data_IF_356270624369
#
_entry.id   IF_356270624369
#
_cell.length_a   1.000
_cell.length_b   1.000
_cell.length_c   1.000
_cell.angle_alpha   90.00
_cell.angle_beta   90.00
_cell.angle_gamma   90.00
#
_symmetry.space_group_name_H-M   'P 1'
#
loop_
_entity.id
_entity.type
_entity.pdbx_description
1 polymer ?
#
# COMPACT_ATOMS: atom_id res chain seq x y z
N UNK A 1 -33.38 -47.71 9.54
CA UNK A 1 -33.49 -46.32 9.15
C UNK A 1 -32.18 -46.17 9.30
N UNK A 2 -31.32 -45.58 8.40
CA UNK A 2 -29.83 -45.77 8.83
C UNK A 2 -29.11 -44.40 9.52
N UNK A 3 -28.29 -44.67 10.19
CA UNK A 3 -27.29 -43.75 11.07
C UNK A 3 -26.58 -42.93 10.10
N UNK A 4 -26.54 -41.41 9.96
CA UNK A 4 -25.71 -40.78 9.04
C UNK A 4 -25.00 -39.65 10.36
N UNK A 5 -23.85 -39.56 10.86
CA UNK A 5 -22.62 -39.40 11.59
C UNK A 5 -22.15 -37.93 10.09
N UNK A 6 -22.66 -36.95 10.77
CA UNK A 6 -21.83 -35.81 10.16
C UNK A 6 -21.05 -35.22 10.68
N UNK A 7 -19.78 -36.55 10.35
CA UNK A 7 -18.33 -35.93 10.77
C UNK A 7 -17.90 -35.01 10.21
N UNK A 8 -17.84 -33.51 11.56
CA UNK A 8 -17.56 -32.23 11.07
C UNK A 8 -15.54 -31.95 11.21
N UNK A 9 -15.62 -31.99 9.73
CA UNK A 9 -14.17 -31.63 9.04
C UNK A 9 -13.57 -30.35 9.94
N UNK A 10 -13.55 -30.63 10.84
CA UNK A 10 -12.17 -29.12 11.47
C UNK A 10 -11.51 -29.35 10.40
N UNK A 11 -11.16 -28.47 9.26
CA UNK A 11 -10.21 -27.79 8.77
C UNK A 11 -9.01 -27.16 9.67
N UNK A 12 -7.77 -28.34 10.02
CA UNK A 12 -6.75 -27.68 10.67
C UNK A 12 -6.11 -26.49 10.66
N UNK A 13 -6.21 -25.41 11.20
CA UNK A 13 -5.75 -24.25 10.79
C UNK A 13 -4.22 -24.40 10.09
N UNK A 14 -3.93 -24.00 9.24
CA UNK A 14 -1.68 -24.34 8.89
C UNK A 14 -1.65 -23.61 9.88
N UNK A 15 0.26 -23.73 9.99
CA UNK A 15 1.13 -23.49 10.47
C UNK A 15 1.37 -21.68 10.59
N UNK A 16 1.68 -21.48 11.44
CA UNK A 16 1.97 -19.82 11.11
C UNK A 16 3.38 -19.57 10.34
N UNK A 17 2.94 -19.13 9.27
CA UNK A 17 4.47 -18.55 8.73
C UNK A 17 5.49 -18.17 9.82
N UNK A 18 6.58 -18.54 10.33
CA UNK A 18 7.83 -18.21 10.64
C UNK A 18 8.45 -17.09 10.25
N UNK A 19 7.99 -15.48 10.67
CA UNK A 19 8.63 -14.42 10.00
C UNK A 19 8.39 -13.27 9.82
N UNK A 20 8.03 -12.16 11.21
CA UNK A 20 8.32 -10.75 10.96
C UNK A 20 7.70 -9.68 9.87
N UNK A 21 6.63 -10.30 9.53
CA UNK A 21 6.31 -9.21 8.34
C UNK A 21 4.37 -9.30 8.98
N UNK A 22 4.08 -8.62 10.48
CA UNK A 22 2.72 -8.79 10.46
C UNK A 22 2.28 -6.98 10.60
N UNK A 23 3.41 -6.24 10.19
CA UNK A 23 3.18 -4.18 10.48
C UNK A 23 3.15 -3.91 8.91
N UNK A 24 3.67 -4.35 8.15
CA UNK A 24 3.15 -3.96 7.07
C UNK A 24 1.81 -4.72 6.58
N UNK A 25 1.20 -6.07 6.55
CA UNK A 25 0.08 -6.45 6.06
C UNK A 25 -1.00 -5.32 6.69
N UNK A 26 -1.18 -4.99 8.09
CA UNK A 26 -1.81 -4.65 8.65
C UNK A 26 -2.37 -3.50 7.99
N UNK A 27 -1.32 -2.66 8.31
CA UNK A 27 -0.80 -0.98 7.74
C UNK A 27 -1.39 -0.85 6.45
N UNK A 28 -0.90 -1.66 5.51
CA UNK A 28 -1.51 -1.54 4.54
C UNK A 28 -2.76 -2.02 4.40
N UNK A 29 -3.38 -2.54 4.65
CA UNK A 29 -4.68 -2.85 5.21
C UNK A 29 -5.51 -1.72 5.42
N UNK A 30 -4.94 -1.27 6.73
CA UNK A 30 -5.83 0.29 7.09
C UNK A 30 -5.78 1.18 5.93
N UNK A 31 -4.93 1.59 5.37
CA UNK A 31 -4.01 1.99 4.05
C UNK A 31 -5.35 1.93 3.13
N UNK A 32 -5.65 1.33 2.58
CA UNK A 32 -6.74 0.53 2.04
C UNK A 32 -8.02 0.90 1.62
N UNK A 33 -8.11 0.82 3.47
CA UNK A 33 -9.85 0.78 4.16
C UNK A 33 -10.20 2.21 3.61
N UNK A 34 -8.69 3.13 4.40
CA UNK A 34 -8.90 4.53 4.20
C UNK A 34 -9.04 4.87 3.00
N UNK A 35 -8.20 4.46 1.80
CA UNK A 35 -8.40 5.11 0.60
C UNK A 35 -9.75 4.83 -0.24
N UNK A 36 -10.39 3.43 0.03
CA UNK A 36 -11.56 3.13 -0.34
C UNK A 36 -12.37 4.10 -0.30
N UNK A 37 -12.35 5.22 0.83
CA UNK A 37 -13.41 6.03 1.40
C UNK A 37 -13.21 7.67 0.10
N UNK A 38 -12.63 7.47 -0.62
CA UNK A 38 -12.30 8.49 -1.30
C UNK A 38 -13.14 8.50 -2.85
N UNK A 39 -14.00 9.80 -2.27
CA UNK A 39 -15.16 10.31 -3.39
C UNK A 39 -14.56 12.20 -3.59
N UNK A 40 -13.77 12.11 -3.94
CA UNK A 40 -13.14 13.51 -4.44
C UNK A 40 -12.81 13.45 -6.48
N UNK A 41 -11.77 14.48 -6.52
CA UNK A 41 -11.14 14.66 -8.00
C UNK A 41 -9.93 14.23 -8.22
N UNK A 42 -9.08 13.99 -9.18
CA UNK A 42 -7.64 13.82 -9.52
C UNK A 42 -7.08 15.16 -8.56
N UNK A 43 -7.69 16.60 -8.56
CA UNK A 43 -7.30 17.42 -7.54
C UNK A 43 -6.78 17.16 -6.30
N UNK A 44 -8.09 16.78 -5.92
CA UNK A 44 -7.80 15.77 -3.96
C UNK A 44 -7.22 14.95 -3.79
N UNK A 45 -6.81 13.82 -4.86
CA UNK A 45 -6.04 12.35 -4.68
C UNK A 45 -4.66 12.82 -3.95
N UNK A 46 -4.02 13.62 -3.97
CA UNK A 46 -2.89 14.74 -3.54
C UNK A 46 -3.08 14.60 -2.08
N UNK A 47 -3.95 15.80 -1.46
CA UNK A 47 -4.09 16.39 -0.31
C UNK A 47 -4.79 14.73 0.26
N UNK A 48 -5.41 13.86 -0.14
CA UNK A 48 -6.36 12.78 0.49
C UNK A 48 -5.36 11.69 1.34
N UNK A 49 -4.75 11.33 0.20
CA UNK A 49 -3.37 10.04 0.27
C UNK A 49 -2.67 10.76 0.74
N UNK A 50 -1.71 12.01 1.23
CA UNK A 50 -0.96 12.65 2.15
C UNK A 50 -1.71 12.88 3.63
N UNK A 51 -3.34 12.63 3.84
CA UNK A 51 -3.92 12.68 4.79
C UNK A 51 -3.98 11.42 5.64
N UNK A 52 -4.56 10.30 4.79
CA UNK A 52 -4.74 8.99 4.81
C UNK A 52 -3.45 8.45 5.19
N UNK A 53 -2.05 8.76 4.21
CA UNK A 53 -0.70 8.37 5.04
C UNK A 53 -0.32 8.65 6.54
N UNK A 54 -0.11 9.86 6.83
CA UNK A 54 0.02 10.32 7.90
C UNK A 54 -0.35 9.86 8.78
N UNK A 55 -2.05 9.59 9.14
CA UNK A 55 -2.60 8.56 10.37
C UNK A 55 -2.80 7.42 10.54
N UNK A 56 -1.69 6.48 8.96
CA UNK A 56 -1.13 5.13 9.54
C UNK A 56 0.66 5.27 9.76
N UNK A 57 1.13 6.69 9.75
CA UNK A 57 2.54 6.52 10.16
C UNK A 57 3.38 6.71 8.93
N UNK A 58 2.40 6.97 7.46
CA UNK A 58 3.56 7.05 6.69
C UNK A 58 3.60 8.49 6.27
N UNK A 59 4.52 9.02 5.26
CA UNK A 59 4.87 10.16 4.66
C UNK A 59 5.18 9.91 3.11
N UNK A 60 4.04 10.89 2.78
CA UNK A 60 3.68 11.46 1.06
C UNK A 60 5.20 11.50 0.79
N UNK A 61 5.59 11.23 -0.44
CA UNK A 61 7.17 11.48 -1.08
C UNK A 61 6.87 12.31 -1.75
N UNK A 62 6.05 12.69 -2.78
CA UNK A 62 5.51 12.98 -4.22
C UNK A 62 4.71 12.36 -5.34
N UNK A 63 3.69 12.63 -5.56
CA UNK A 63 3.00 12.46 -6.61
C UNK A 63 3.26 12.90 -7.81
N UNK A 64 2.90 11.66 -8.94
CA UNK A 64 3.26 11.64 -10.41
C UNK A 64 2.39 11.85 -11.15
N UNK A 65 1.72 11.94 -12.99
CA UNK A 65 1.36 10.69 -13.52
C UNK A 65 1.80 9.51 -14.17
N UNK A 66 0.61 8.85 -13.84
CA UNK A 66 1.56 7.12 -13.54
C UNK A 66 2.13 6.98 -15.38
N UNK A 67 1.60 8.09 -16.24
CA UNK A 67 2.17 7.65 -17.55
C UNK A 67 2.80 6.12 -18.16
N UNK A 68 2.13 5.52 -17.65
CA UNK A 68 2.25 4.23 -18.44
C UNK A 68 3.25 3.24 -17.37
N UNK A 69 3.66 3.76 -16.29
CA UNK A 69 4.11 2.89 -15.13
C UNK A 69 3.76 1.64 -14.60
N UNK A 70 2.35 2.08 -14.58
CA UNK A 70 1.09 1.54 -13.85
C UNK A 70 -0.12 1.32 -14.84
N UNK A 71 -0.37 0.28 -15.88
CA UNK A 71 -1.62 0.11 -16.10
C UNK A 71 -3.05 0.40 -15.76
N UNK A 72 -3.94 1.24 -16.08
CA UNK A 72 -5.05 1.71 -15.50
C UNK A 72 -5.36 2.83 -14.86
N UNK A 73 -4.01 3.70 -14.98
CA UNK A 73 -3.71 4.32 -13.58
C UNK A 73 -3.66 5.94 -14.32
N UNK A 74 -4.17 7.01 -13.74
CA UNK A 74 -4.05 8.32 -13.77
C UNK A 74 -2.74 8.61 -13.07
N UNK A 75 -2.29 8.56 -11.76
CA UNK A 75 -1.79 8.99 -10.80
C UNK A 75 -1.07 8.01 -9.91
N UNK A 76 -0.09 8.22 -9.68
CA UNK A 76 0.87 7.37 -8.23
C UNK A 76 1.32 8.31 -7.66
N UNK A 77 1.51 8.40 -6.45
CA UNK A 77 1.60 8.57 -5.18
C UNK A 77 2.39 7.57 -4.16
N UNK A 78 3.29 8.39 -3.99
CA UNK A 78 4.36 7.19 -3.40
C UNK A 78 4.49 7.54 -2.17
N UNK A 79 4.49 6.58 -1.07
CA UNK A 79 4.44 6.77 0.14
C UNK A 79 5.73 6.18 0.57
N UNK A 80 6.54 6.54 1.68
CA UNK A 80 7.16 6.00 2.62
C UNK A 80 6.50 5.40 4.28
N UNK A 81 6.85 4.41 4.41
CA UNK A 81 6.27 4.13 5.89
C UNK A 81 7.33 3.33 6.25
N UNK A 82 7.70 4.35 7.82
CA UNK A 82 8.87 4.43 8.60
C UNK A 82 8.06 3.36 9.66
N UNK A 83 8.76 1.66 9.31
CA UNK A 83 8.09 0.75 10.26
C UNK A 83 8.64 1.27 11.36
N UNK A 84 8.11 1.53 12.96
CA UNK A 84 8.51 1.39 14.29
C UNK A 84 9.36 -0.20 14.73
N UNK A 85 10.36 -0.34 14.29
CA UNK A 85 11.48 -1.00 14.90
C UNK A 85 12.39 -1.62 14.48
N UNK A 86 13.40 -0.59 13.50
CA UNK A 86 14.46 -1.11 13.42
C UNK A 86 14.32 -1.79 11.67
N UNK A 87 13.19 -1.86 11.40
CA UNK A 87 13.34 -2.57 9.65
C UNK A 87 13.33 -1.62 8.63
N UNK A 88 14.00 -1.58 7.29
CA UNK A 88 13.63 -0.94 6.03
C UNK A 88 12.80 0.03 6.30
N UNK A 89 12.69 1.30 5.71
CA UNK A 89 11.34 2.27 5.64
C UNK A 89 10.84 1.53 3.91
N UNK A 90 9.91 0.94 4.23
CA UNK A 90 9.01 0.57 2.84
C UNK A 90 8.38 1.33 1.84
N UNK A 91 8.56 1.34 0.88
CA UNK A 91 8.07 1.88 0.06
C UNK A 91 6.42 1.69 -0.62
N UNK A 92 5.51 2.36 -0.76
CA UNK A 92 4.15 2.18 -0.82
C UNK A 92 3.94 2.60 -2.38
N UNK A 93 3.02 2.36 -3.28
CA UNK A 93 2.42 2.88 -4.50
C UNK A 93 1.18 3.24 -4.21
N UNK A 94 0.46 4.16 -4.39
CA UNK A 94 -1.21 4.42 -4.26
C UNK A 94 -1.00 5.13 -5.38
N UNK A 95 -2.11 4.16 -6.34
CA UNK A 95 -2.86 4.51 -8.08
C UNK A 95 -3.84 5.18 -7.40
N UNK A 96 -3.98 6.24 -8.40
CA UNK A 96 -5.80 6.92 -8.47
C UNK A 96 -5.86 6.05 -10.06
N UNK A 97 -7.06 5.36 -10.54
CA UNK A 97 -7.62 4.72 -11.35
C UNK A 97 -7.90 5.57 -12.46
N UNK A 98 -7.99 5.35 -13.88
CA UNK A 98 -7.68 5.88 -14.75
C UNK A 98 -9.49 6.65 -14.79
N UNK A 99 -10.58 6.36 -14.18
CA UNK A 99 -11.66 7.03 -14.10
C UNK A 99 -11.91 7.89 -12.48
N UNK A 100 -10.82 8.00 -12.50
CA UNK A 100 -10.46 9.06 -11.19
C UNK A 100 -11.27 8.71 -9.91
N UNK A 101 -12.02 7.97 -9.92
CA UNK A 101 -13.39 6.80 -9.14
C UNK A 101 -12.70 6.21 -7.96
N UNK A 102 -11.87 6.07 -7.68
CA UNK A 102 -10.65 4.39 -6.75
C UNK A 102 -9.43 4.58 -6.76
N UNK A 103 -8.87 4.53 -5.88
CA UNK A 103 -7.72 4.10 -5.41
C UNK A 103 -7.25 2.97 -5.17
N UNK A 104 -5.84 2.60 -5.53
CA UNK A 104 -5.41 1.15 -5.55
C UNK A 104 -4.30 1.18 -4.60
N UNK A 105 -3.41 0.42 -3.69
CA UNK A 105 -2.25 0.44 -3.02
C UNK A 105 -1.27 -0.80 -3.55
N UNK A 106 -0.46 -0.37 -4.25
CA UNK A 106 0.54 -1.47 -4.65
C UNK A 106 1.52 -1.50 -4.39
N UNK A 107 2.45 -2.73 -3.98
CA UNK A 107 3.50 -2.79 -3.67
C UNK A 107 4.43 -2.86 -5.02
N UNK A 108 5.99 -2.16 -4.20
CA UNK A 108 7.13 -2.19 -5.63
C UNK A 108 7.14 -3.70 -6.65
N UNK A 109 6.72 -3.48 -7.54
CA UNK A 109 7.30 -4.61 -8.35
C UNK A 109 8.38 -4.50 -9.30
N UNK A 110 9.13 -5.36 -10.00
CA UNK A 110 10.05 -5.04 -11.21
C UNK A 110 9.61 -4.27 -11.96
N UNK A 111 8.66 -4.08 -12.15
CA UNK A 111 8.07 -2.92 -12.95
C UNK A 111 8.18 -1.22 -12.56
N UNK A 112 8.21 -1.28 -11.33
CA UNK A 112 8.14 -0.24 -10.45
C UNK A 112 8.96 0.49 -9.66
N UNK A 113 10.68 -0.56 -10.27
CA UNK A 113 11.40 -0.59 -9.35
C UNK A 113 12.84 0.57 -9.38
N UNK A 114 12.46 1.29 -10.85
CA UNK A 114 13.00 2.61 -11.33
C UNK A 114 12.66 3.91 -10.24
N UNK A 115 10.87 3.19 -10.15
CA UNK A 115 10.56 4.40 -9.17
C UNK A 115 10.64 4.05 -7.68
N UNK A 116 10.63 2.70 -7.33
CA UNK A 116 10.98 2.66 -6.23
C UNK A 116 12.78 3.07 -5.51
N UNK A 117 13.65 2.50 -6.67
CA UNK A 117 15.23 3.73 -6.51
C UNK A 117 15.27 5.31 -6.36
N UNK A 118 14.13 5.89 -7.54
CA UNK A 118 13.68 7.34 -7.53
C UNK A 118 13.46 7.49 -5.86
N UNK A 119 12.28 6.93 -5.57
CA UNK A 119 12.00 7.19 -4.22
C UNK A 119 13.07 7.47 -2.87
N UNK A 120 13.96 6.00 -2.79
CA UNK A 120 14.97 5.58 -1.88
C UNK A 120 15.93 6.89 -2.20
N UNK A 121 16.15 7.31 -3.35
CA UNK A 121 17.26 8.48 -3.19
C UNK A 121 16.90 9.84 -2.94
N UNK A 122 15.40 9.94 -3.37
CA UNK A 122 14.61 11.44 -2.79
C UNK A 122 14.88 11.53 -1.91
N UNK A 123 14.61 10.15 -0.60
CA UNK A 123 14.74 10.11 0.79
C UNK A 123 15.98 10.47 1.15
N UNK A 124 17.42 9.78 0.67
CA UNK A 124 19.09 9.84 0.87
C UNK A 124 18.91 11.69 0.91
N UNK A 125 18.50 12.34 -0.02
CA UNK A 125 18.81 13.57 0.41
C UNK A 125 18.18 14.24 0.94
N UNK A 126 16.50 14.19 1.12
CA UNK A 126 16.07 14.42 2.51
C UNK A 126 16.60 14.61 3.72
N UNK A 127 17.31 13.42 4.22
CA UNK A 127 17.65 13.31 5.55
C UNK A 127 19.19 13.88 5.15
N UNK A 128 19.86 14.43 4.63
CA UNK A 128 20.74 14.48 4.83
C UNK A 128 20.82 16.18 4.53
N UNK A 129 20.12 17.05 4.46
CA UNK A 129 20.00 18.28 4.63
C UNK A 129 19.17 18.80 6.50
#
# INVERSE_FOLDING_TARGET
>A
MTASETRSEIAAPAPPLPGGDAALPMALLELELSLDRFSGSKDDFSSFVRTVADDVGGELLFVLPASGLVDNCLTIAVLRHSQTDGQTPAILFVCLDEDASSIRVEQPSERTAGLTSFADAFVDVLERI
#
